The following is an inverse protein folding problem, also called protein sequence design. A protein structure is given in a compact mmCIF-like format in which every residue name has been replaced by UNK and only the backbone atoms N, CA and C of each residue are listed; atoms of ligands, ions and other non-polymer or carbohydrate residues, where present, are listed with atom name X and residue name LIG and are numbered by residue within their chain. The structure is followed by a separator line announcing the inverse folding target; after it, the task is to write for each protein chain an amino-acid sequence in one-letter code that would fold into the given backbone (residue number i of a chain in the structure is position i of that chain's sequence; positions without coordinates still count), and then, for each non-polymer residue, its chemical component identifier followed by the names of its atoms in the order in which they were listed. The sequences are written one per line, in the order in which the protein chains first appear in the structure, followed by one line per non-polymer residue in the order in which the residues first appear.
data_IF_875507976432
#
_entry.id   IF_875507976432
#
_cell.length_a   1.000
_cell.length_b   1.000
_cell.length_c   1.000
_cell.angle_alpha   90.00
_cell.angle_beta   90.00
_cell.angle_gamma   90.00
#
_symmetry.space_group_name_H-M   'P 1'
#
loop_
_entity.id
_entity.type
_entity.pdbx_description
1 polymer ?
#
# COMPACT_ATOMS: atom_id res chain seq x y z
N UNK A 1 0.40 -9.98 8.90
CA UNK A 1 1.33 -8.82 9.18
C UNK A 1 1.35 -8.75 7.27
N UNK A 2 1.26 -7.91 6.72
CA UNK A 2 1.81 -7.56 5.45
C UNK A 2 2.61 -6.16 5.67
N UNK A 3 3.75 -6.45 4.83
CA UNK A 3 5.10 -5.25 4.15
C UNK A 3 5.07 -4.63 3.28
N UNK A 4 5.00 -3.69 2.67
CA UNK A 4 4.95 -3.06 1.62
C UNK A 4 6.38 -2.31 1.20
N UNK A 5 7.27 -3.12 0.17
CA UNK A 5 8.52 -2.49 -0.18
C UNK A 5 8.56 -1.61 -1.52
N UNK A 6 9.60 -0.99 -1.60
CA UNK A 6 9.68 -0.21 -2.91
C UNK A 6 10.54 0.54 -2.94
N UNK A 7 11.25 1.63 -4.48
CA UNK A 7 11.43 2.44 -4.21
C UNK A 7 10.29 4.10 -3.87
N UNK A 8 10.80 4.76 -3.17
CA UNK A 8 9.84 6.25 -2.83
C UNK A 8 10.33 7.57 -4.03
N UNK A 9 8.77 7.93 -3.84
CA UNK A 9 9.63 9.36 -4.65
C UNK A 9 7.87 9.66 -3.64
N UNK A 10 8.54 10.68 -2.45
CA UNK A 10 8.20 11.48 -1.73
C UNK A 10 7.24 10.45 -0.96
N UNK A 11 5.90 10.39 -0.30
CA UNK A 11 5.63 9.70 0.42
C UNK A 11 4.76 8.76 -0.56
N UNK A 12 5.15 8.35 -1.61
CA UNK A 12 4.56 7.25 -2.68
C UNK A 12 5.68 6.20 -3.11
N UNK A 13 5.18 5.24 -4.18
CA UNK A 13 6.02 4.29 -4.49
C UNK A 13 6.36 5.35 -6.09
N UNK A 14 7.99 5.04 -6.33
CA UNK A 14 8.17 5.86 -7.67
C UNK A 14 7.46 4.72 -8.61
N UNK A 15 7.41 5.24 -9.53
CA UNK A 15 7.02 5.26 -11.09
C UNK A 15 7.86 5.60 -12.08
N UNK A 16 8.66 4.96 -13.04
CA UNK A 16 9.87 5.56 -13.66
C UNK A 16 10.24 6.55 -12.96
N UNK A 17 10.85 7.76 -13.62
CA UNK A 17 11.77 8.30 -13.02
C UNK A 17 11.29 9.57 -12.55
N UNK A 18 9.82 10.27 -12.46
CA UNK A 18 9.21 11.43 -12.52
C UNK A 18 7.80 10.97 -12.03
N UNK A 19 7.38 10.08 -12.06
CA UNK A 19 6.20 9.51 -11.95
C UNK A 19 6.09 8.68 -10.47
N UNK A 20 4.41 8.68 -9.66
CA UNK A 20 4.22 7.72 -8.49
C UNK A 20 3.25 6.73 -8.79
N UNK A 21 3.37 5.89 -8.13
CA UNK A 21 1.92 5.09 -7.75
C UNK A 21 1.31 5.19 -6.43
N UNK A 22 0.35 5.36 -6.64
CA UNK A 22 -0.83 5.11 -5.78
C UNK A 22 -0.95 4.46 -4.90
N UNK A 23 -1.03 3.49 -3.95
CA UNK A 23 -1.29 2.16 -3.67
C UNK A 23 -3.05 2.08 -2.17
N UNK A 24 -3.56 1.74 -2.54
CA UNK A 24 -4.65 1.54 -1.79
C UNK A 24 -5.31 0.25 -1.44
N UNK A 25 -5.39 -0.45 0.18
CA UNK A 25 -6.13 -1.03 0.79
C UNK A 25 -7.53 -1.20 0.88
N UNK A 26 -8.44 -1.78 0.46
CA UNK A 26 -9.30 -1.62 1.02
C UNK A 26 -10.05 -3.66 1.47
N UNK A 27 -11.35 -3.67 1.69
CA UNK A 27 -12.11 -4.75 1.81
C UNK A 27 -11.65 -5.69 2.62
N UNK A 28 -10.55 -5.57 3.84
CA UNK A 28 -9.90 -6.65 4.59
C UNK A 28 -11.57 -7.89 5.41
N UNK A 29 -11.21 -9.10 4.98
CA UNK A 29 -11.31 -9.90 5.87
C UNK A 29 -10.67 -11.05 6.23
N UNK A 30 -10.80 -11.46 7.88
CA UNK A 30 -10.04 -12.17 8.14
C UNK A 30 -10.78 -13.18 8.51
N UNK A 31 -10.05 -15.04 7.72
CA UNK A 31 -11.35 -16.06 8.55
C UNK A 31 -12.70 -15.74 8.18
N UNK A 32 -13.09 -15.25 6.61
CA UNK A 32 -14.38 -14.47 6.54
C UNK A 32 -14.92 -13.10 7.15
N UNK A 33 -14.56 -12.79 8.21
CA UNK A 33 -14.83 -11.95 8.80
C UNK A 33 -14.62 -10.59 8.43
N UNK A 34 -15.02 -9.23 8.50
CA UNK A 34 -14.51 -7.96 8.24
C UNK A 34 -13.66 -7.40 9.76
N UNK A 35 -12.66 -6.76 8.45
CA UNK A 35 -11.97 -6.05 9.58
C UNK A 35 -11.46 -4.71 9.19
N UNK A 36 -11.00 -3.95 10.29
CA UNK A 36 -9.77 -2.88 10.01
C UNK A 36 -9.00 -2.79 9.38
N UNK A 37 -8.55 -2.58 8.95
CA UNK A 37 -6.51 -2.04 8.65
C UNK A 37 -5.75 -1.00 9.45
N UNK A 38 -5.11 -1.18 10.26
CA UNK A 38 -4.28 -0.41 10.47
C UNK A 38 -2.69 -0.22 9.86
N UNK A 39 -2.28 0.99 9.62
CA UNK A 39 -0.77 0.80 9.03
C UNK A 39 0.05 1.25 10.38
N UNK A 40 1.33 0.48 10.01
CA UNK A 40 2.58 1.04 11.51
C UNK A 40 3.57 1.49 10.74
N UNK A 41 4.63 1.91 11.52
CA UNK A 41 5.76 2.48 10.22
C UNK A 41 5.84 3.96 10.67
N UNK A 42 4.92 4.89 10.72
CA UNK A 42 5.03 6.21 10.39
C UNK A 42 5.59 7.07 11.60
N UNK A 43 6.16 8.01 12.11
CA UNK A 43 6.37 8.40 13.38
C UNK A 43 5.21 9.67 13.61
N UNK A 44 4.30 9.72 12.58
CA UNK A 44 3.39 10.92 12.95
C UNK A 44 2.19 9.94 12.66
N UNK A 45 1.38 9.22 13.52
CA UNK A 45 -0.02 8.80 13.60
C UNK A 45 -0.60 9.87 13.74
N UNK A 46 -1.60 10.19 11.98
CA UNK A 46 -2.59 11.13 11.61
C UNK A 46 -3.85 10.27 11.82
N UNK A 47 -4.90 10.97 12.05
CA UNK A 47 -5.76 10.16 11.91
C UNK A 47 -6.65 9.41 11.11
N UNK A 48 -5.43 8.87 9.43
CA UNK A 48 -5.83 8.42 8.37
C UNK A 48 -5.03 6.95 9.08
N UNK A 49 -4.41 6.98 10.02
CA UNK A 49 -3.49 5.33 10.46
C UNK A 49 -4.61 4.18 10.91
N UNK A 50 -5.78 4.10 10.39
CA UNK A 50 -6.52 2.86 10.57
C UNK A 50 -7.97 3.02 9.76
N UNK A 51 -8.45 1.82 8.83
CA UNK A 51 -9.83 2.16 8.13
C UNK A 51 -10.27 0.65 7.61
N UNK A 52 -11.23 1.33 7.17
CA UNK A 52 -11.78 0.11 6.05
C UNK A 52 -11.30 0.32 4.33
N UNK A 53 -10.10 1.50 4.56
CA UNK A 53 -9.50 1.78 3.06
C UNK A 53 -8.51 2.47 4.01
N UNK A 54 -7.31 1.95 3.75
CA UNK A 54 -5.73 2.83 3.39
C UNK A 54 -5.02 2.78 2.27
N UNK A 55 -5.02 4.23 2.48
CA UNK A 55 -3.38 4.42 1.56
C UNK A 55 -2.15 3.86 2.35
N UNK A 56 -0.62 3.36 1.40
CA UNK A 56 0.17 2.77 1.73
C UNK A 56 1.51 3.29 1.25
N UNK A 57 2.15 3.53 1.57
CA UNK A 57 3.48 4.00 1.24
C UNK A 57 4.84 2.99 1.64
N UNK A 58 5.66 3.38 0.69
CA UNK A 58 6.87 2.48 0.83
C UNK A 58 7.24 2.45 2.23
N UNK A 59 7.62 0.69 2.56
CA UNK A 59 8.31 1.02 4.30
C UNK A 59 6.59 0.64 5.71
N UNK A 60 5.56 0.92 4.67
CA UNK A 60 4.43 0.67 5.89
C UNK A 60 4.58 -0.90 6.18
N UNK A 61 4.04 -1.01 7.65
CA UNK A 61 3.39 -2.25 7.24
C UNK A 61 2.14 -2.31 7.89
N UNK A 62 1.26 -3.53 7.91
CA UNK A 62 -0.22 -3.46 7.54
C UNK A 62 -0.69 -4.79 8.23
N UNK A 63 -1.76 -4.29 9.46
CA UNK A 63 -2.21 -5.24 10.16
C UNK A 63 -3.79 -5.50 10.89
N UNK A 64 -4.31 -6.27 10.64
CA UNK A 64 -5.77 -6.49 10.77
C UNK A 64 -6.37 -6.26 11.80
N UNK A 65 -7.44 -5.39 12.13
CA UNK A 65 -7.92 -4.40 13.35
C UNK A 65 -9.27 -5.46 13.74
N UNK A 66 -9.68 -5.76 14.44
CA UNK A 66 -11.08 -6.27 14.94
C UNK A 66 -11.04 -6.27 16.65
N UNK A 67 -11.88 -5.27 16.98
CA UNK A 67 -12.32 -4.63 18.26
C UNK A 67 -11.18 -4.02 18.84
N UNK A 68 -10.27 -3.00 18.43
CA UNK A 68 -9.48 -2.59 18.41
C UNK A 68 -7.83 -3.06 18.47
N UNK A 69 -7.39 -4.37 19.04
CA UNK A 69 -6.32 -4.92 18.88
C UNK A 69 -6.09 -5.33 17.25
N UNK A 70 -4.52 -5.36 16.88
CA UNK A 70 -4.32 -6.64 15.88
C UNK A 70 -4.74 -7.82 15.86
N UNK A 71 -5.80 -8.55 14.83
CA UNK A 71 -6.49 -9.26 15.36
C UNK A 71 -5.08 -10.42 14.43
N UNK A 72 -5.49 -11.76 14.82
CA UNK A 72 -5.22 -13.15 14.37
C UNK A 72 -5.49 -14.20 13.53
N UNK A 73 -5.60 -14.58 12.59
CA UNK A 73 -6.19 -15.56 12.05
C UNK A 73 -5.21 -16.19 11.10
N UNK A 74 -5.91 -17.09 10.21
CA UNK A 74 -4.92 -18.13 8.81
C UNK A 74 -5.13 -17.71 7.63
N UNK A 75 -6.66 -17.05 7.13
CA UNK A 75 -7.02 -16.31 5.94
C UNK A 75 -6.72 -15.14 5.81
N UNK A 76 -6.06 -14.03 5.13
CA UNK A 76 -6.46 -13.20 5.32
C UNK A 76 -6.81 -12.37 3.75
N UNK A 77 -7.35 -11.75 3.47
CA UNK A 77 -8.33 -11.26 1.87
C UNK A 77 -8.13 -9.78 2.14
N UNK A 78 -7.72 -9.19 0.90
CA UNK A 78 -7.71 -7.82 0.76
C UNK A 78 -7.84 -7.11 -0.46
N UNK A 79 -8.14 -6.14 -0.88
CA UNK A 79 -7.85 -5.67 -2.23
C UNK A 79 -7.29 -4.68 -1.93
N UNK A 80 -5.99 -4.84 -2.74
CA UNK A 80 -5.19 -3.95 -3.58
C UNK A 80 -5.08 -3.13 -5.07
N UNK A 81 -5.94 -1.99 -4.65
CA UNK A 81 -5.86 -0.79 -6.02
C UNK A 81 -4.59 -0.05 -6.15
N UNK A 82 -3.81 -0.15 -7.47
CA UNK A 82 -2.76 0.11 -7.81
C UNK A 82 -2.61 1.39 -8.92
N UNK A 83 -2.68 2.83 -8.85
CA UNK A 83 -2.93 4.02 -9.60
C UNK A 83 -1.75 4.26 -10.11
N UNK A 84 -0.90 4.08 -11.08
CA UNK A 84 0.06 4.83 -11.28
C UNK A 84 -0.18 6.05 -12.31
N UNK A 85 0.56 7.17 -11.71
CA UNK A 85 0.56 8.55 -11.92
C UNK A 85 1.53 9.10 -12.63
N UNK A 86 1.72 9.30 -14.05
CA UNK A 86 2.64 9.95 -14.91
C UNK A 86 2.88 10.92 -15.14
N UNK A 87 3.55 11.88 -14.74
CA UNK A 87 4.19 13.03 -15.39
C UNK A 87 3.44 13.58 -17.02
N UNK A 88 3.07 14.67 -17.38
CA UNK A 88 3.02 14.63 -19.07
C UNK A 88 4.72 14.93 -19.91
N UNK A 89 5.49 14.91 -18.67
CA UNK A 89 6.69 16.08 -18.99
C UNK A 89 7.47 14.20 -19.50
N UNK A 90 7.28 13.23 -19.10
CA UNK A 90 7.61 11.76 -19.64
C UNK A 90 6.89 11.29 -20.61
N UNK A 91 5.59 12.11 -20.96
CA UNK A 91 5.14 11.17 -22.30
C UNK A 91 5.18 12.15 -23.90
N UNK A 92 6.02 12.98 -23.11
CA UNK A 92 6.69 13.81 -24.27
C UNK A 92 8.00 12.85 -25.08
N UNK A 93 7.82 11.88 -25.65
CA UNK A 93 9.18 10.96 -26.62
C UNK A 93 9.03 10.35 -27.06
N UNK A 94 9.28 10.58 -28.49
CA UNK A 94 8.90 10.36 -29.71
C UNK A 94 9.24 8.60 -29.90
N UNK A 95 9.91 7.91 -29.03
CA UNK A 95 10.16 6.62 -28.86
C UNK A 95 8.82 5.69 -28.02
N UNK A 96 8.70 4.66 -28.10
CA UNK A 96 8.17 3.98 -27.37
C UNK A 96 9.07 3.56 -25.97
N UNK A 97 8.64 3.74 -24.47
CA UNK A 97 9.26 3.90 -23.48
C UNK A 97 8.50 3.07 -22.80
N UNK A 98 9.53 1.93 -22.09
CA UNK A 98 8.40 1.23 -20.85
C UNK A 98 8.85 1.82 -19.75
N UNK A 99 8.10 2.07 -19.00
CA UNK A 99 7.57 3.15 -17.48
C UNK A 99 7.28 1.44 -16.64
N UNK A 100 8.22 1.63 -15.66
CA UNK A 100 7.66 0.22 -14.55
C UNK A 100 7.83 1.12 -13.20
N UNK A 101 7.05 0.53 -12.54
CA UNK A 101 7.57 0.56 -10.79
C UNK A 101 7.55 -1.12 -10.66
N UNK A 102 8.60 -0.97 -9.14
CA UNK A 102 8.95 -2.28 -8.39
C UNK A 102 8.38 -2.01 -7.07
N UNK A 103 7.61 -2.89 -6.38
CA UNK A 103 7.20 -3.34 -5.66
C UNK A 103 7.03 -4.48 -4.79
N UNK A 104 7.13 -4.80 -3.77
CA UNK A 104 6.95 -6.35 -3.08
C UNK A 104 5.81 -6.37 -1.51
N UNK A 105 4.83 -6.85 -1.77
CA UNK A 105 4.16 -7.67 -0.83
C UNK A 105 4.58 -9.08 -0.20
N UNK A 106 5.17 -8.68 1.34
CA UNK A 106 5.76 -9.75 1.80
C UNK A 106 4.70 -9.62 3.05
N UNK A 107 4.28 -11.03 3.46
CA UNK A 107 3.69 -11.92 4.41
C UNK A 107 4.20 -12.42 5.61
N UNK A 108 4.22 -11.80 6.61
CA UNK A 108 4.88 -12.10 7.85
C UNK A 108 3.73 -12.22 9.32
N UNK A 109 4.23 -12.87 10.00
CA UNK A 109 3.97 -13.14 11.70
C UNK A 109 4.39 -11.82 12.00
N UNK A 110 3.78 -11.32 13.07
CA UNK A 110 3.74 -10.25 13.97
C UNK A 110 3.72 -11.10 15.67
#
# INVERSE_FOLDING_TARGET
MLLLRGESFGQHFKFANQGQVIVSISDATLDGHSVELARGGSIEASADSYGSSIKVAPGDFILPISGGPPARGSVWSLRVEIHPLIPVSEMRIPDAKTLEAHFTFEVGSH
#
